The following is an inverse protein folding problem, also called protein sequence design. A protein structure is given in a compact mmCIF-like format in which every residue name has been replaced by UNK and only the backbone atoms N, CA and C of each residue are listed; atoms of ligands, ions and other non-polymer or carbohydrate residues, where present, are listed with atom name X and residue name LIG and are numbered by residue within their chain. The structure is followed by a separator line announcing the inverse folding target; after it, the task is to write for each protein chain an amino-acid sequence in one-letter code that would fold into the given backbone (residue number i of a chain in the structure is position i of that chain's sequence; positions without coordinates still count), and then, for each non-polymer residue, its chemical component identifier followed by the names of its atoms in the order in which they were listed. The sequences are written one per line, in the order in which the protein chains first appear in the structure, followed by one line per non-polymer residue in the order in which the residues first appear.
data_IF_899280246654
#
_entry.id   IF_899280246654
#
_cell.length_a   1.000
_cell.length_b   1.000
_cell.length_c   1.000
_cell.angle_alpha   90.00
_cell.angle_beta   90.00
_cell.angle_gamma   90.00
#
_symmetry.space_group_name_H-M   'P 1'
#
loop_
_entity.id
_entity.type
_entity.pdbx_description
1 polymer ?
#
# COMPACT_ATOMS: atom_id res chain seq x y z
N UNK A 1 -102.62 14.91 -8.00
CA UNK A 1 -103.24 16.35 -8.12
C UNK A 1 -101.98 17.30 -7.79
N UNK A 2 -101.22 18.30 -8.84
CA UNK A 2 -101.57 18.69 -10.12
C UNK A 2 -100.05 18.83 -10.47
N UNK A 3 -100.02 18.68 -11.93
CA UNK A 3 -98.92 19.28 -12.81
C UNK A 3 -98.90 21.19 -12.71
N UNK A 4 -97.89 21.65 -13.36
CA UNK A 4 -97.69 22.57 -13.54
C UNK A 4 -96.35 23.01 -14.61
N UNK A 5 -96.12 22.31 -15.65
CA UNK A 5 -95.22 22.81 -16.51
C UNK A 5 -94.92 24.58 -16.73
N UNK A 6 -94.46 25.27 -17.64
CA UNK A 6 -93.34 25.23 -18.64
C UNK A 6 -92.89 26.73 -18.81
N UNK A 7 -91.38 27.41 -18.76
CA UNK A 7 -91.02 28.58 -19.60
C UNK A 7 -89.53 27.92 -19.77
N UNK A 8 -89.76 28.30 -21.05
CA UNK A 8 -88.20 28.22 -22.03
C UNK A 8 -87.93 30.07 -22.24
N UNK A 9 -86.53 29.64 -21.57
CA UNK A 9 -85.87 31.02 -22.09
C UNK A 9 -84.43 29.94 -22.43
N UNK A 10 -83.85 30.34 -23.40
CA UNK A 10 -82.41 30.16 -23.79
C UNK A 10 -81.82 31.57 -24.06
N UNK A 11 -81.14 32.15 -23.40
CA UNK A 11 -80.25 33.73 -23.54
C UNK A 11 -78.69 32.87 -23.96
N UNK A 12 -79.05 32.79 -25.05
CA UNK A 12 -77.43 32.59 -26.34
C UNK A 12 -76.42 34.15 -25.70
N UNK A 13 -75.56 33.85 -24.90
CA UNK A 13 -74.50 34.79 -24.91
C UNK A 13 -73.38 34.04 -25.29
N UNK A 14 -72.65 34.08 -26.73
CA UNK A 14 -71.46 34.06 -27.17
C UNK A 14 -70.56 34.91 -25.93
N UNK A 15 -69.49 34.60 -25.62
CA UNK A 15 -68.70 34.83 -25.03
C UNK A 15 -67.79 35.15 -26.45
N UNK A 16 -67.36 36.54 -26.42
CA UNK A 16 -67.45 37.57 -27.22
C UNK A 16 -65.37 37.52 -26.64
N UNK A 17 -64.68 37.08 -27.71
CA UNK A 17 -63.18 37.17 -28.00
C UNK A 17 -62.61 38.10 -26.84
N UNK A 18 -61.97 37.91 -25.95
CA UNK A 18 -60.70 38.63 -25.22
C UNK A 18 -59.57 37.94 -25.50
N UNK A 19 -58.79 38.53 -26.46
CA UNK A 19 -57.16 37.87 -26.43
C UNK A 19 -56.75 38.50 -24.95
N UNK A 20 -56.09 37.44 -24.49
CA UNK A 20 -55.15 37.00 -22.99
C UNK A 20 -53.83 37.21 -23.94
N UNK A 21 -53.56 39.00 -24.12
CA UNK A 21 -52.27 38.98 -24.92
C UNK A 21 -51.33 39.27 -23.53
N UNK A 22 -50.33 38.13 -23.27
CA UNK A 22 -49.39 38.28 -22.33
C UNK A 22 -49.44 38.15 -20.85
N UNK A 23 -49.68 37.55 -20.29
CA UNK A 23 -49.17 36.96 -18.99
C UNK A 23 -48.96 35.90 -18.72
N UNK A 24 -48.40 35.13 -18.28
CA UNK A 24 -47.76 33.45 -17.50
C UNK A 24 -46.76 32.24 -18.30
N UNK A 25 -46.04 32.47 -19.04
CA UNK A 25 -45.26 31.43 -19.33
C UNK A 25 -43.60 31.90 -18.88
N UNK A 26 -43.81 31.63 -17.38
CA UNK A 26 -42.54 31.79 -16.67
C UNK A 26 -42.56 30.87 -15.93
N UNK A 27 -43.81 29.95 -15.26
CA UNK A 27 -44.06 28.79 -14.07
C UNK A 27 -43.72 27.85 -14.73
N UNK A 28 -44.23 27.43 -15.91
CA UNK A 28 -44.27 26.31 -16.36
C UNK A 28 -42.81 25.43 -16.95
N UNK A 29 -41.87 25.83 -17.86
CA UNK A 29 -40.85 25.80 -17.73
C UNK A 29 -39.37 25.23 -16.50
N UNK A 30 -39.45 26.49 -15.46
CA UNK A 30 -39.00 26.26 -14.60
C UNK A 30 -39.30 25.02 -13.45
N UNK A 31 -40.55 24.40 -13.84
CA UNK A 31 -40.93 23.19 -13.05
C UNK A 31 -40.69 22.10 -13.90
N UNK A 32 -40.33 22.29 -15.07
CA UNK A 32 -40.39 21.70 -16.37
C UNK A 32 -38.49 21.23 -15.98
N UNK A 33 -37.78 22.55 -16.21
CA UNK A 33 -36.59 22.38 -15.61
C UNK A 33 -35.90 21.36 -15.04
N UNK A 34 -36.42 21.96 -13.56
CA UNK A 34 -36.14 20.94 -12.14
C UNK A 34 -36.86 19.54 -12.46
N UNK A 35 -38.01 19.39 -12.80
CA UNK A 35 -37.70 17.87 -13.52
C UNK A 35 -36.87 16.89 -14.32
N UNK A 36 -36.62 17.57 -15.45
CA UNK A 36 -35.24 17.28 -15.86
C UNK A 36 -34.32 16.83 -15.24
N UNK A 37 -33.79 17.85 -14.31
CA UNK A 37 -32.99 18.06 -13.23
C UNK A 37 -32.80 16.87 -11.92
N UNK A 38 -34.44 16.54 -11.78
CA UNK A 38 -34.42 15.74 -10.91
C UNK A 38 -34.40 14.19 -11.24
N UNK A 39 -34.61 13.92 -12.34
CA UNK A 39 -35.11 12.61 -13.24
C UNK A 39 -33.40 12.57 -13.59
N UNK A 40 -32.50 13.61 -14.13
CA UNK A 40 -31.16 13.18 -14.16
C UNK A 40 -30.49 12.88 -13.03
N UNK A 41 -30.20 13.78 -12.15
CA UNK A 41 -29.79 13.17 -10.82
C UNK A 41 -30.18 11.98 -10.34
N UNK A 42 -31.58 11.34 -10.34
CA UNK A 42 -31.51 10.38 -10.20
C UNK A 42 -31.33 8.76 -11.16
N UNK A 43 -31.28 9.03 -12.39
CA UNK A 43 -30.84 8.32 -13.51
C UNK A 43 -29.20 8.07 -13.12
N UNK A 44 -28.36 9.27 -12.89
CA UNK A 44 -26.95 9.11 -12.36
C UNK A 44 -26.35 8.37 -11.11
N UNK A 45 -27.38 8.37 -10.18
CA UNK A 45 -27.80 7.57 -8.91
C UNK A 45 -27.88 6.24 -9.37
N UNK A 46 -28.90 5.75 -9.90
CA UNK A 46 -29.18 4.76 -10.20
C UNK A 46 -28.29 3.46 -11.50
N UNK A 47 -27.41 4.42 -12.34
CA UNK A 47 -26.78 3.57 -13.38
C UNK A 47 -25.15 3.71 -13.18
N UNK A 48 -25.05 4.63 -11.81
CA UNK A 48 -23.77 4.00 -10.89
C UNK A 48 -23.84 2.97 -10.13
N UNK A 49 -25.11 2.32 -9.04
CA UNK A 49 -25.45 1.43 -8.54
C UNK A 49 -24.75 0.50 -8.56
N UNK A 50 -24.84 -0.34 -9.38
CA UNK A 50 -23.46 -1.65 -9.86
C UNK A 50 -22.15 -1.70 -9.50
N UNK A 51 -22.13 -0.19 -10.37
CA UNK A 51 -20.45 0.34 -10.39
C UNK A 51 -20.14 0.60 -8.60
N UNK A 52 -20.75 0.89 -7.90
CA UNK A 52 -20.62 1.51 -6.37
C UNK A 52 -20.29 0.31 -5.76
N UNK A 53 -21.05 -0.41 -5.91
CA UNK A 53 -21.15 -2.15 -5.27
C UNK A 53 -20.14 -2.50 -5.67
N UNK A 54 -19.81 -2.79 -6.86
CA UNK A 54 -18.14 -3.43 -7.39
C UNK A 54 -17.21 -2.40 -6.94
N UNK A 55 -17.17 -1.56 -6.32
CA UNK A 55 -16.02 -0.64 -5.78
C UNK A 55 -15.31 -1.03 -4.67
N UNK A 56 -16.89 -0.76 -4.36
CA UNK A 56 -17.19 -1.44 -2.77
C UNK A 56 -16.72 -2.80 -2.06
N UNK A 57 -17.24 -3.37 -2.91
CA UNK A 57 -16.62 -4.66 -2.92
C UNK A 57 -14.57 -4.94 -2.95
N UNK A 58 -14.76 -4.57 -4.43
CA UNK A 58 -12.92 -4.42 -4.29
C UNK A 58 -12.19 -3.64 -3.28
N UNK A 59 -12.87 -2.87 -2.62
CA UNK A 59 -11.92 -2.14 -1.43
C UNK A 59 -12.07 -2.60 -0.36
N UNK A 60 -13.33 -3.24 -0.43
CA UNK A 60 -13.21 -4.64 0.97
C UNK A 60 -12.26 -5.97 0.84
N UNK A 61 -12.07 -6.27 -0.11
CA UNK A 61 -11.33 -7.09 -0.53
C UNK A 61 -10.49 -7.12 -0.68
N UNK A 62 -9.34 -5.86 -0.79
CA UNK A 62 -8.02 -5.06 -0.81
C UNK A 62 -7.67 -4.95 0.86
N UNK A 63 -9.04 -3.93 1.50
CA UNK A 63 -8.49 -3.67 2.70
C UNK A 63 -8.51 -4.86 4.02
N UNK A 64 -8.85 -6.25 3.56
CA UNK A 64 -8.85 -7.71 4.10
C UNK A 64 -7.36 -8.20 3.69
N UNK A 65 -6.59 -7.73 2.59
CA UNK A 65 -5.58 -8.57 1.47
C UNK A 65 -4.16 -7.33 2.46
N UNK A 66 -4.34 -6.02 2.81
CA UNK A 66 -4.00 -5.00 3.53
C UNK A 66 -3.33 -5.79 4.54
N UNK A 67 -4.70 -5.84 5.82
CA UNK A 67 -4.49 -6.38 6.87
C UNK A 67 -4.28 -8.05 6.97
N UNK A 68 -4.14 -8.74 6.13
CA UNK A 68 -3.66 -9.90 6.16
C UNK A 68 -2.11 -9.33 6.05
N UNK A 69 -1.69 -8.46 4.99
CA UNK A 69 -0.14 -8.24 4.95
C UNK A 69 0.70 -7.61 6.11
N UNK A 70 0.07 -6.49 6.61
CA UNK A 70 0.47 -6.08 7.94
C UNK A 70 0.47 -7.26 9.27
N UNK A 71 -0.99 -8.60 9.26
CA UNK A 71 -0.60 -8.92 10.17
C UNK A 71 0.21 -10.33 9.66
N UNK A 72 0.63 -10.37 8.45
CA UNK A 72 2.03 -10.91 8.42
C UNK A 72 3.41 -10.53 8.49
N UNK A 73 3.49 -9.41 8.18
CA UNK A 73 4.70 -8.93 8.34
C UNK A 73 4.94 -8.06 10.15
N UNK A 74 3.57 -7.77 10.88
CA UNK A 74 3.92 -7.88 12.26
C UNK A 74 3.72 -9.10 12.97
N UNK A 75 3.44 -10.14 12.10
CA UNK A 75 3.58 -11.65 12.90
C UNK A 75 5.39 -12.08 13.14
N UNK A 76 5.59 -12.16 14.41
CA UNK A 76 6.80 -12.86 14.95
C UNK A 76 7.19 -13.74 13.98
N UNK A 77 8.07 -14.17 14.10
CA UNK A 77 8.91 -15.08 12.56
C UNK A 77 8.07 -16.02 13.20
N UNK A 78 7.93 -16.96 12.40
CA UNK A 78 7.02 -18.37 12.52
C UNK A 78 8.30 -19.19 12.93
N UNK A 79 8.00 -20.23 13.93
CA UNK A 79 9.04 -21.05 14.20
C UNK A 79 9.33 -22.13 13.01
N UNK A 80 8.54 -21.99 12.10
CA UNK A 80 9.39 -22.93 10.96
C UNK A 80 10.33 -22.25 10.38
N UNK A 81 9.68 -20.57 10.18
CA UNK A 81 11.14 -19.34 9.52
C UNK A 81 12.54 -19.62 10.36
N UNK A 82 12.13 -19.98 11.69
CA UNK A 82 12.97 -19.23 13.03
C UNK A 82 13.84 -20.83 12.24
N UNK A 83 13.44 -22.12 12.37
CA UNK A 83 13.79 -23.46 12.09
C UNK A 83 14.56 -22.76 10.94
N UNK A 84 14.01 -22.78 10.02
CA UNK A 84 15.02 -22.42 8.60
C UNK A 84 15.96 -21.27 8.74
N UNK A 85 15.59 -20.62 9.16
CA UNK A 85 16.96 -19.56 9.37
C UNK A 85 18.15 -19.74 9.89
N UNK A 86 18.09 -20.47 11.52
CA UNK A 86 18.82 -21.32 12.20
C UNK A 86 19.62 -22.75 11.08
N UNK A 87 18.66 -23.50 10.63
CA UNK A 87 19.50 -24.15 9.51
C UNK A 87 20.44 -23.43 8.62
N UNK A 88 20.10 -22.57 8.23
CA UNK A 88 20.38 -22.02 6.88
C UNK A 88 22.24 -21.04 7.67
N UNK A 89 22.34 -20.35 8.92
CA UNK A 89 23.00 -19.96 9.83
C UNK A 89 24.18 -20.73 10.19
N UNK A 90 23.79 -22.60 10.32
CA UNK A 90 25.15 -23.07 10.88
C UNK A 90 25.33 -23.88 9.68
N UNK A 91 24.68 -23.83 8.51
CA UNK A 91 25.00 -24.11 7.27
C UNK A 91 26.01 -23.00 6.73
N UNK A 92 25.83 -22.02 6.73
CA UNK A 92 26.15 -21.00 5.92
C UNK A 92 27.87 -20.34 6.48
N UNK A 93 28.06 -20.96 8.24
CA UNK A 93 29.40 -20.56 8.59
C UNK A 93 29.64 -19.28 8.78
N UNK A 94 29.17 -18.29 8.45
CA UNK A 94 29.76 -16.82 8.10
C UNK A 94 29.51 -15.66 8.93
N UNK A 95 29.77 -16.45 10.27
CA UNK A 95 29.64 -15.24 11.50
C UNK A 95 30.81 -16.26 12.17
N UNK A 96 32.45 -16.56 12.53
CA UNK A 96 33.15 -16.96 13.32
C UNK A 96 33.17 -16.37 14.47
N UNK A 97 33.11 -15.05 14.63
CA UNK A 97 32.25 -14.07 15.94
C UNK A 97 31.15 -15.07 17.04
N UNK A 98 29.62 -15.25 16.08
CA UNK A 98 29.33 -16.18 17.00
C UNK A 98 28.83 -17.51 16.70
N UNK A 99 29.57 -18.36 15.89
CA UNK A 99 29.03 -19.72 15.42
C UNK A 99 29.72 -20.70 16.73
N UNK A 100 29.24 -20.93 17.47
CA UNK A 100 29.25 -20.98 18.65
C UNK A 100 29.18 -23.01 19.00
N UNK A 101 30.01 -23.36 17.83
CA UNK A 101 29.88 -25.04 17.30
C UNK A 101 28.87 -25.72 16.91
N UNK A 102 27.81 -25.35 16.78
CA UNK A 102 26.04 -25.76 16.32
C UNK A 102 26.21 -26.70 15.59
N UNK A 103 26.35 -27.64 15.94
CA UNK A 103 25.74 -29.16 14.70
C UNK A 103 24.03 -29.10 14.16
N UNK A 104 23.86 -29.41 12.90
CA UNK A 104 22.65 -29.60 12.32
C UNK A 104 21.17 -30.30 13.02
N UNK A 105 22.30 -31.23 13.84
CA UNK A 105 21.49 -32.18 15.05
C UNK A 105 20.97 -31.55 15.82
N UNK A 106 21.89 -30.67 16.88
CA UNK A 106 21.36 -29.82 17.80
C UNK A 106 20.28 -29.35 17.24
N UNK A 107 20.25 -28.08 16.11
CA UNK A 107 18.91 -27.42 16.02
C UNK A 107 17.63 -27.69 15.70
N UNK A 108 18.27 -29.38 14.99
CA UNK A 108 16.95 -30.31 15.14
C UNK A 108 16.33 -30.64 16.31
N UNK A 109 17.18 -30.97 17.48
CA UNK A 109 16.78 -31.12 18.46
C UNK A 109 15.98 -30.13 19.81
N UNK A 110 16.28 -29.01 19.20
CA UNK A 110 15.96 -27.49 20.45
C UNK A 110 14.39 -27.61 20.25
N UNK A 111 13.75 -27.25 21.48
CA UNK A 111 12.83 -26.88 21.97
C UNK A 111 12.01 -26.14 21.11
N UNK A 112 10.46 -25.05 20.93
CA UNK A 112 10.08 -23.94 20.38
C UNK A 112 10.75 -22.89 21.23
N UNK A 113 10.91 -22.92 22.05
CA UNK A 113 11.11 -21.88 23.10
C UNK A 113 12.69 -21.39 23.22
N UNK A 114 13.67 -22.77 22.93
CA UNK A 114 14.56 -22.34 22.85
C UNK A 114 15.33 -21.80 21.19
N UNK A 115 14.58 -22.29 19.90
CA UNK A 115 14.50 -21.93 19.21
C UNK A 115 14.74 -20.18 18.64
N UNK A 116 13.05 -20.07 19.24
CA UNK A 116 12.98 -18.43 19.28
C UNK A 116 14.01 -17.55 20.01
N UNK A 117 14.68 -18.23 21.64
CA UNK A 117 15.43 -17.23 21.75
C UNK A 117 16.61 -17.22 21.47
N UNK A 118 17.41 -18.24 20.69
CA UNK A 118 18.44 -18.38 20.23
C UNK A 118 18.63 -17.45 18.91
N UNK A 119 16.99 -17.68 17.77
CA UNK A 119 17.02 -16.46 16.71
C UNK A 119 17.30 -15.06 17.25
N UNK A 120 16.12 -14.51 18.25
CA UNK A 120 16.17 -13.42 18.49
C UNK A 120 17.75 -12.82 19.01
N UNK A 121 18.21 -13.35 19.67
CA UNK A 121 19.90 -13.16 20.32
C UNK A 121 20.82 -13.10 19.35
N UNK A 122 20.92 -14.05 18.13
CA UNK A 122 21.78 -14.07 16.98
C UNK A 122 21.16 -12.75 15.97
N UNK A 123 20.17 -12.43 16.10
CA UNK A 123 19.54 -11.54 15.28
C UNK A 123 20.30 -9.75 15.58
N UNK A 124 19.96 -9.75 17.65
CA UNK A 124 20.38 -9.00 18.03
C UNK A 124 21.76 -8.20 18.60
N UNK A 125 22.31 -9.95 17.91
CA UNK A 125 24.01 -9.57 18.14
C UNK A 125 24.56 -9.18 16.90
N UNK A 126 23.60 -9.63 15.67
CA UNK A 126 24.19 -8.88 14.04
C UNK A 126 23.58 -7.47 14.18
N UNK A 127 22.62 -7.14 14.86
CA UNK A 127 22.40 -6.01 14.47
C UNK A 127 23.08 -4.66 15.42
N UNK A 128 23.65 -5.38 16.90
CA UNK A 128 24.71 -4.56 17.31
C UNK A 128 25.93 -4.02 16.92
N UNK A 129 26.26 -5.55 16.33
CA UNK A 129 27.40 -5.48 15.29
C UNK A 129 27.51 -4.27 13.90
N UNK A 130 26.73 -4.29 13.65
CA UNK A 130 26.26 -3.32 12.57
C UNK A 130 25.73 -2.03 12.98
N UNK A 131 25.51 -1.34 13.86
CA UNK A 131 25.38 -0.82 14.58
C UNK A 131 26.92 0.15 15.18
N UNK A 132 27.40 -0.86 15.51
CA UNK A 132 28.81 -0.23 15.85
C UNK A 132 29.66 -0.27 14.81
N UNK A 133 29.45 -1.00 13.43
CA UNK A 133 30.30 -1.02 12.46
C UNK A 133 29.91 0.74 12.10
N UNK A 134 28.43 1.06 11.79
CA UNK A 134 28.27 2.12 11.19
C UNK A 134 28.63 3.26 12.25
N UNK A 135 28.42 2.86 13.48
CA UNK A 135 29.39 4.22 14.44
C UNK A 135 30.49 4.60 14.03
N UNK A 136 31.16 3.31 14.05
CA UNK A 136 32.89 3.55 13.32
C UNK A 136 33.02 4.60 12.49
N UNK A 137 31.41 4.42 11.37
CA UNK A 137 32.41 4.96 10.31
C UNK A 137 31.73 6.79 10.20
N UNK A 138 30.92 7.11 11.01
CA UNK A 138 30.39 8.38 11.58
C UNK A 138 31.44 8.70 12.18
N UNK A 139 32.34 8.21 13.38
CA UNK A 139 33.30 8.79 14.26
C UNK A 139 34.80 8.93 13.44
N UNK A 140 35.18 8.00 12.36
CA UNK A 140 35.93 8.61 11.13
C UNK A 140 36.17 9.71 11.16
N UNK A 141 36.27 10.82 12.00
CA UNK A 141 36.77 12.50 11.64
C UNK A 141 37.46 12.70 10.37
N UNK A 142 37.51 13.31 9.30
CA UNK A 142 37.23 13.19 7.65
C UNK A 142 38.89 13.21 6.99
N UNK A 143 38.78 13.11 5.83
CA UNK A 143 40.02 12.81 5.50
C UNK A 143 41.37 13.63 6.01
N UNK A 144 42.30 13.50 7.00
CA UNK A 144 43.55 14.27 6.85
C UNK A 144 44.04 13.78 5.47
N UNK A 145 43.83 14.94 5.02
CA UNK A 145 44.50 14.49 3.12
C UNK A 145 46.08 14.68 3.64
N UNK A 146 46.75 13.65 4.22
CA UNK A 146 48.17 13.06 4.05
C UNK A 146 47.86 12.79 2.88
N UNK A 147 48.72 13.48 1.90
CA UNK A 147 49.26 13.77 0.14
C UNK A 147 49.93 12.43 0.52
N UNK A 148 49.79 11.41 -0.51
CA UNK A 148 50.87 10.15 -0.57
C UNK A 148 52.35 10.85 -1.19
N UNK A 149 53.03 11.45 -0.29
CA UNK A 149 54.45 11.33 -0.46
C UNK A 149 55.42 10.48 -0.87
N UNK A 150 55.12 10.65 -2.31
CA UNK A 150 55.92 9.96 -3.43
C UNK A 150 57.51 9.62 -2.92
N UNK A 151 58.35 7.94 -2.30
CA UNK A 151 58.98 7.36 -2.34
C UNK A 151 59.10 6.24 -2.50
N UNK A 152 59.83 6.21 -4.03
CA UNK A 152 60.36 5.53 -4.72
C UNK A 152 60.83 4.11 -4.05
N UNK A 153 60.04 3.54 -4.80
CA UNK A 153 60.79 1.87 -4.85
C UNK A 153 61.78 1.39 -5.52
N UNK A 154 63.46 1.86 -5.07
CA UNK A 154 64.55 1.56 -5.54
C UNK A 154 64.45 -0.25 -5.59
N UNK A 155 63.87 -0.29 -7.12
CA UNK A 155 64.16 -2.22 -7.67
C UNK A 155 65.96 -1.92 -8.18
N UNK A 156 66.25 -2.96 -6.66
CA UNK A 156 67.95 -3.16 -7.33
C UNK A 156 67.84 -4.44 -8.33
N UNK A 157 68.18 -3.72 -9.21
CA UNK A 157 68.41 -5.30 -10.39
C UNK A 157 69.61 -5.91 -10.07
N UNK A 158 69.31 -7.33 -9.63
CA UNK A 158 70.05 -8.37 -9.37
C UNK A 158 70.87 -8.73 -10.55
N UNK A 159 72.38 -9.25 -10.64
CA UNK A 159 72.91 -9.30 -11.92
C UNK A 159 72.32 -11.24 -12.47
N UNK A 160 72.28 -11.55 -13.87
CA UNK A 160 71.92 -12.71 -14.23
C UNK A 160 73.25 -13.41 -14.17
N UNK A 161 73.21 -14.83 -13.27
CA UNK A 161 74.00 -15.41 -14.08
C UNK A 161 74.26 -16.07 -15.24
N UNK A 162 75.67 -15.82 -16.22
CA UNK A 162 75.57 -16.34 -17.41
C UNK A 162 75.56 -17.54 -17.22
N UNK A 163 75.24 -18.44 -18.43
CA UNK A 163 75.19 -19.82 -18.95
C UNK A 163 76.62 -20.34 -19.56
N UNK A 164 77.34 -21.24 -18.78
CA UNK A 164 78.60 -21.70 -20.19
C UNK A 164 78.35 -22.69 -21.01
N UNK A 165 79.15 -22.49 -21.95
CA UNK A 165 79.28 -23.15 -23.30
C UNK A 165 78.22 -23.87 -24.15
#
# INVERSE_FOLDING_TARGET
GSTSVHADVPTSVTPAGVSNKGKTLMVEEDITVKERTFKQMQEDRLDNFPARMAALIKRKKQALVEKLVKERMDRPITQGQQRTYMRHFVRNQSSDVYSFGWSMAQVKSFTDDQLKEESEKIQKALSNIQIQAFSRTLKKTGPVLEDPSSKRQKSTEAPIPSLPE
#
